data_IF_684910556887
#
_entry.id   IF_684910556887
#
_cell.length_a   1.000
_cell.length_b   1.000
_cell.length_c   1.000
_cell.angle_alpha   90.00
_cell.angle_beta   90.00
_cell.angle_gamma   90.00
#
_symmetry.space_group_name_H-M   'P 1'
#
loop_
_entity.id
_entity.type
_entity.pdbx_description
1 polymer ?
#
# COMPACT_ATOMS: atom_id res chain seq x y z
N UNK A 1 -7.35 -10.19 20.20
CA UNK A 1 -8.34 -10.51 19.19
C UNK A 1 -7.74 -9.44 18.34
N UNK A 2 -7.08 -9.78 17.28
CA UNK A 2 -6.69 -8.94 16.12
C UNK A 2 -8.19 -8.67 15.23
N UNK A 3 -7.93 -6.96 14.72
CA UNK A 3 -9.13 -6.73 14.33
C UNK A 3 -9.17 -6.99 13.03
N UNK A 4 -10.01 -8.02 12.57
CA UNK A 4 -10.51 -8.60 11.55
C UNK A 4 -11.18 -7.79 10.36
N UNK A 5 -11.49 -6.38 10.51
CA UNK A 5 -11.73 -5.37 9.94
C UNK A 5 -10.53 -4.46 9.40
N UNK A 6 -9.58 -4.96 10.35
CA UNK A 6 -8.54 -3.56 9.65
C UNK A 6 -8.19 -4.41 8.73
N UNK A 7 -8.00 -3.51 7.36
CA UNK A 7 -6.78 -3.87 6.17
C UNK A 7 -5.70 -3.44 6.22
N UNK A 8 -5.18 -2.20 6.37
CA UNK A 8 -3.92 -2.01 6.61
C UNK A 8 -4.23 -0.40 7.03
N UNK A 9 -2.42 -0.12 7.92
CA UNK A 9 -2.54 1.40 8.09
C UNK A 9 -1.85 2.25 7.33
N UNK A 10 -2.00 3.64 6.69
CA UNK A 10 -1.41 4.40 6.00
C UNK A 10 -0.89 5.15 6.98
N UNK A 11 0.57 5.65 6.50
CA UNK A 11 1.45 6.43 7.05
C UNK A 11 2.28 7.50 6.24
N UNK A 12 2.30 8.76 6.96
CA UNK A 12 3.13 9.85 6.06
C UNK A 12 4.92 9.16 5.82
N UNK A 13 5.20 8.43 4.69
CA UNK A 13 6.42 7.95 4.80
C UNK A 13 7.44 9.23 4.92
N UNK A 14 7.43 10.41 4.96
CA UNK A 14 8.40 11.41 5.58
C UNK A 14 7.54 12.31 6.62
N UNK A 15 8.27 12.91 8.11
CA UNK A 15 7.93 13.39 8.86
C UNK A 15 7.24 14.78 9.18
N UNK A 16 7.76 15.08 7.34
CA UNK A 16 7.41 16.37 7.19
C UNK A 16 6.43 16.56 5.98
N UNK A 17 5.52 17.53 5.51
CA UNK A 17 4.91 17.66 4.29
C UNK A 17 3.84 17.51 3.86
N UNK A 18 3.29 17.25 2.48
CA UNK A 18 2.56 16.84 1.93
C UNK A 18 1.34 15.52 2.58
N UNK A 19 2.57 14.72 2.66
CA UNK A 19 1.29 13.10 3.34
C UNK A 19 0.33 13.52 4.71
N UNK A 20 1.84 14.19 5.78
CA UNK A 20 1.39 14.72 6.72
C UNK A 20 0.50 15.13 7.16
N UNK A 21 0.27 16.40 6.47
CA UNK A 21 -0.86 17.60 6.75
C UNK A 21 -1.92 16.80 6.27
N UNK A 22 -2.14 15.80 4.86
CA UNK A 22 -3.03 15.31 4.13
C UNK A 22 -3.43 14.51 5.60
N UNK A 23 -2.78 13.70 6.20
CA UNK A 23 -3.18 12.43 7.05
C UNK A 23 -3.84 13.10 8.38
N UNK A 24 -3.34 14.48 8.79
CA UNK A 24 -3.43 14.77 10.12
C UNK A 24 -4.59 15.65 9.72
N UNK A 25 -4.87 16.41 8.76
CA UNK A 25 -6.24 17.17 8.28
C UNK A 25 -7.46 16.04 8.07
N UNK A 26 -7.37 14.59 7.56
CA UNK A 26 -8.17 13.72 7.67
C UNK A 26 -9.27 13.29 8.76
N UNK A 27 -10.39 13.41 8.60
CA UNK A 27 -11.23 13.17 9.61
C UNK A 27 -11.33 11.68 10.48
N UNK A 28 -10.64 11.07 9.70
CA UNK A 28 -10.21 9.63 10.63
C UNK A 28 -8.90 9.19 11.08
N UNK A 29 -8.06 10.34 10.79
CA UNK A 29 -6.54 10.19 11.83
C UNK A 29 -6.69 9.86 12.66
N UNK A 30 -5.93 8.92 13.14
CA UNK A 30 -5.22 8.33 14.78
C UNK A 30 -4.27 8.88 14.81
N UNK A 31 -4.05 10.17 15.97
CA UNK A 31 -2.60 10.15 15.97
C UNK A 31 -1.80 9.23 16.78
N UNK A 32 -0.44 9.12 16.49
CA UNK A 32 0.63 8.50 16.95
C UNK A 32 0.76 8.89 18.87
N UNK A 33 1.43 7.78 19.36
CA UNK A 33 1.54 7.76 20.52
C UNK A 33 2.13 9.10 21.02
N UNK A 34 1.75 10.09 21.34
CA UNK A 34 2.67 11.00 21.66
C UNK A 34 3.49 10.73 23.26
N UNK A 35 4.92 10.69 23.12
CA UNK A 35 5.35 10.13 24.70
C UNK A 35 5.29 11.41 25.64
N UNK A 36 4.79 10.87 26.88
CA UNK A 36 4.62 11.68 27.88
C UNK A 36 5.78 13.12 28.36
N UNK A 37 5.29 14.12 27.58
CA UNK A 37 6.15 14.96 28.26
C UNK A 37 7.01 14.89 30.11
N UNK A 38 8.06 14.47 29.95
CA UNK A 38 8.62 14.26 31.04
C UNK A 38 8.72 15.36 31.28
N UNK A 39 7.82 15.56 32.41
CA UNK A 39 7.91 17.36 33.14
C UNK A 39 9.58 17.18 33.73
N UNK A 40 9.99 18.61 33.37
CA UNK A 40 11.48 18.97 33.33
C UNK A 40 11.77 19.06 34.91
N UNK A 41 11.23 18.43 35.58
CA UNK A 41 11.52 18.91 37.12
C UNK A 41 11.84 18.07 38.11
N UNK A 42 13.46 17.50 37.53
CA UNK A 42 14.26 16.90 38.86
C UNK A 42 15.42 17.14 38.77
N UNK A 43 16.29 17.70 39.11
CA UNK A 43 17.93 17.53 39.29
C UNK A 43 18.27 17.06 40.05
N UNK A 44 18.82 15.89 39.49
CA UNK A 44 20.16 15.00 40.36
C UNK A 44 20.54 14.13 39.52
N UNK A 45 21.96 13.89 38.82
CA UNK A 45 23.08 12.85 38.74
C UNK A 45 22.32 11.37 39.25
N UNK A 46 22.51 10.40 38.12
CA UNK A 46 23.53 9.76 37.68
C UNK A 46 23.71 9.38 36.00
N UNK A 47 25.01 9.10 35.46
CA UNK A 47 24.99 8.41 34.52
C UNK A 47 24.60 6.75 34.55
N UNK A 48 23.64 6.61 33.21
CA UNK A 48 23.13 5.37 32.77
C UNK A 48 22.82 5.49 30.99
N UNK A 49 23.87 4.63 30.86
CA UNK A 49 24.25 4.59 29.59
C UNK A 49 22.95 3.74 29.03
N UNK A 50 22.14 4.08 28.59
CA UNK A 50 20.81 3.28 27.92
C UNK A 50 21.63 3.36 26.20
N UNK A 51 21.37 2.18 25.95
CA UNK A 51 21.76 2.05 24.79
C UNK A 51 20.20 2.55 23.91
N UNK A 52 20.81 2.96 22.91
CA UNK A 52 19.87 3.91 22.13
C UNK A 52 19.25 2.34 21.80
N UNK A 53 18.31 1.58 21.94
CA UNK A 53 17.60 0.70 20.56
C UNK A 53 16.93 1.75 20.20
N UNK A 54 16.51 2.12 18.73
CA UNK A 54 16.01 2.59 17.53
C UNK A 54 14.26 2.60 17.90
N UNK A 55 13.94 3.17 18.51
CA UNK A 55 12.14 3.31 18.74
C UNK A 55 11.91 3.13 17.25
N UNK A 56 11.04 2.30 17.01
CA UNK A 56 10.32 2.64 15.69
C UNK A 56 9.76 3.54 15.30
N UNK A 57 10.30 4.76 14.66
CA UNK A 57 9.81 5.97 14.53
C UNK A 57 8.57 6.29 14.27
N UNK A 58 7.72 5.42 13.65
CA UNK A 58 6.66 4.91 13.41
C UNK A 58 5.33 5.25 14.36
N UNK A 59 5.53 5.16 15.68
CA UNK A 59 5.00 4.86 16.72
C UNK A 59 4.51 6.19 17.42
N UNK A 60 5.05 7.46 16.85
CA UNK A 60 4.79 8.95 17.09
C UNK A 60 3.76 9.48 15.70
N UNK A 61 3.95 8.78 14.57
CA UNK A 61 3.80 9.50 13.14
C UNK A 61 2.14 9.27 13.57
N UNK A 62 1.52 9.93 12.91
CA UNK A 62 -0.08 9.84 12.66
C UNK A 62 -0.89 9.01 11.59
N UNK A 63 -1.55 8.22 11.55
CA UNK A 63 -1.74 7.68 10.10
C UNK A 63 -3.38 6.92 10.60
N UNK A 64 -3.67 6.29 9.19
CA UNK A 64 -5.29 6.17 8.72
C UNK A 64 -5.87 5.04 8.71
N UNK A 65 -6.99 4.67 9.33
CA UNK A 65 -6.76 2.99 9.19
C UNK A 65 -7.58 2.56 7.81
N UNK A 66 -7.34 1.89 7.64
CA UNK A 66 -8.35 1.17 6.16
C UNK A 66 -8.42 -0.28 6.85
N UNK A 67 -10.27 -0.22 6.59
CA UNK A 67 -11.23 -1.41 7.18
C UNK A 67 -11.86 -1.84 5.78
N UNK A 68 -12.47 -3.07 6.01
CA UNK A 68 -13.07 -3.65 5.09
C UNK A 68 -14.26 -2.86 5.30
N UNK A 69 -14.93 -2.43 6.61
CA UNK A 69 -15.94 -2.07 6.82
C UNK A 69 -16.39 -0.15 5.85
N UNK A 70 -15.05 0.51 5.80
CA UNK A 70 -15.09 1.55 4.67
C UNK A 70 -15.01 1.44 3.76
N UNK A 71 -16.05 1.45 2.99
CA UNK A 71 -16.90 0.57 2.11
C UNK A 71 -16.42 1.92 0.89
N UNK A 72 -15.50 1.48 -0.38
CA UNK A 72 -15.42 2.05 -1.34
C UNK A 72 -16.44 2.44 -2.40
N UNK A 73 -16.39 3.47 -2.65
CA UNK A 73 -17.03 4.55 -3.38
C UNK A 73 -17.45 4.04 -4.43
N UNK A 74 -16.49 2.78 -5.58
CA UNK A 74 -16.70 2.21 -6.74
C UNK A 74 -16.27 1.28 -6.48
N UNK A 75 -15.86 0.64 -7.35
CA UNK A 75 -15.87 -0.93 -7.70
C UNK A 75 -14.42 -1.11 -8.10
N UNK A 76 -13.46 -0.08 -8.38
CA UNK A 76 -12.31 0.17 -8.55
C UNK A 76 -11.40 0.23 -6.92
N UNK A 77 -11.81 0.28 -5.86
CA UNK A 77 -11.29 0.46 -4.55
C UNK A 77 -11.25 1.40 -4.19
N UNK A 78 -10.41 1.25 -2.46
CA UNK A 78 -9.97 2.97 -2.15
C UNK A 78 -9.42 3.83 -2.67
N UNK A 79 -10.12 4.64 -3.42
CA UNK A 79 -9.70 5.66 -4.56
C UNK A 79 -8.49 7.00 -4.22
N UNK A 80 -7.18 7.14 -4.06
CA UNK A 80 -6.48 8.19 -3.58
C UNK A 80 -6.49 9.37 -4.83
N UNK A 81 -6.90 10.56 -4.68
CA UNK A 81 -6.96 11.46 -5.88
C UNK A 81 -7.30 12.79 -5.49
N UNK A 82 -6.90 13.75 -6.58
CA UNK A 82 -7.33 15.18 -6.04
C UNK A 82 -9.04 15.69 -6.09
N UNK A 83 -9.67 14.22 -6.61
CA UNK A 83 -11.05 14.73 -6.56
C UNK A 83 -11.85 14.89 -5.15
N UNK A 84 -12.62 15.44 -4.85
CA UNK A 84 -13.35 15.61 -3.67
C UNK A 84 -14.53 14.29 -4.08
N UNK A 85 -14.17 13.96 -4.85
CA UNK A 85 -14.61 12.10 -5.18
C UNK A 85 -14.06 11.14 -4.37
N UNK A 86 -13.09 11.03 -4.20
CA UNK A 86 -11.97 10.24 -4.19
C UNK A 86 -12.13 9.81 -2.81
N UNK A 87 -12.10 8.33 -2.31
CA UNK A 87 -12.27 8.12 -0.86
C UNK A 87 -10.93 9.00 0.26
N UNK A 88 -9.89 8.94 -0.45
CA UNK A 88 -8.64 9.47 -0.31
C UNK A 88 -8.49 10.95 -0.77
N UNK A 89 -8.63 11.98 -0.24
CA UNK A 89 -8.21 13.18 -1.01
C UNK A 89 -6.93 13.65 -0.86
N UNK A 90 -6.20 13.16 -1.85
CA UNK A 90 -4.65 13.93 -2.22
C UNK A 90 -4.98 15.59 -2.17
N UNK A 91 -3.65 15.98 -1.57
CA UNK A 91 -3.00 17.66 -2.04
C UNK A 91 -3.37 17.79 -3.39
N UNK A 92 -3.95 19.32 -3.48
CA UNK A 92 -3.75 19.66 -5.43
C UNK A 92 -2.26 19.97 -5.52
N UNK A 93 -1.73 19.23 -5.92
CA UNK A 93 -0.14 18.88 -6.46
C UNK A 93 -0.74 18.66 -7.64
N UNK A 94 0.49 19.82 -8.89
CA UNK A 94 0.57 19.46 -10.01
C UNK A 94 0.69 18.23 -10.32
N UNK A 95 -0.19 17.52 -11.59
CA UNK A 95 0.22 16.27 -12.33
C UNK A 95 -0.11 15.35 -11.29
N UNK A 96 -1.01 15.36 -9.99
CA UNK A 96 -1.68 14.30 -9.44
C UNK A 96 -3.11 14.12 -10.16
N UNK A 97 -3.18 13.04 -10.59
CA UNK A 97 -4.85 12.91 -11.25
C UNK A 97 -6.05 13.08 -10.09
N UNK A 98 -7.22 13.30 -10.90
CA UNK A 98 -8.42 13.30 -9.99
C UNK A 98 -8.62 12.31 -9.59
N UNK A 99 -8.25 10.57 -9.93
CA UNK A 99 -8.42 9.64 -9.35
C UNK A 99 -6.62 8.87 -9.45
N UNK A 100 -6.10 8.91 -8.64
CA UNK A 100 -4.68 8.41 -9.10
C UNK A 100 -4.23 7.17 -9.09
N UNK A 101 -4.55 6.63 -8.00
CA UNK A 101 -4.05 4.94 -7.61
C UNK A 101 -5.21 4.76 -6.67
N UNK A 102 -5.71 3.52 -6.39
CA UNK A 102 -6.64 2.94 -5.70
C UNK A 102 -5.83 1.17 -5.10
N UNK A 103 -6.53 1.13 -3.83
CA UNK A 103 -6.11 -0.09 -2.91
C UNK A 103 -7.41 -0.78 -3.10
N UNK A 104 -7.27 -2.10 -3.57
CA UNK A 104 -8.21 -3.20 -4.25
C UNK A 104 -7.93 -4.52 -3.82
N UNK A 105 -8.52 -5.47 -4.34
CA UNK A 105 -8.00 -6.83 -4.15
C UNK A 105 -8.21 -7.44 -5.70
N UNK A 106 -7.38 -8.36 -5.84
CA UNK A 106 -7.35 -9.10 -7.22
C UNK A 106 -6.78 -10.41 -6.97
N UNK A 107 -7.81 -11.44 -7.80
CA UNK A 107 -7.48 -13.07 -7.62
C UNK A 107 -7.13 -13.86 -8.59
N UNK A 108 -6.68 -13.27 -9.77
CA UNK A 108 -6.31 -13.46 -10.88
C UNK A 108 -5.26 -14.33 -10.85
N UNK A 109 -4.77 -14.61 -9.72
CA UNK A 109 -3.56 -15.46 -9.56
C UNK A 109 -3.55 -16.48 -9.62
N UNK A 110 -2.64 -18.00 -9.96
CA UNK A 110 -2.57 -18.96 -9.95
C UNK A 110 -3.34 -19.80 -8.89
N UNK A 111 -3.06 -19.04 -7.69
CA UNK A 111 -4.16 -20.20 -6.61
C UNK A 111 -5.64 -19.40 -6.48
N UNK A 112 -5.38 -18.72 -7.49
CA UNK A 112 -6.67 -17.83 -6.85
C UNK A 112 -7.40 -17.37 -5.49
N UNK A 113 -6.49 -16.94 -4.75
CA UNK A 113 -6.36 -16.43 -3.48
C UNK A 113 -7.08 -14.67 -3.99
N UNK A 114 -7.40 -13.75 -3.19
CA UNK A 114 -7.62 -12.57 -2.99
C UNK A 114 -6.38 -11.99 -2.38
N UNK A 115 -5.68 -11.35 -2.93
CA UNK A 115 -4.62 -10.48 -2.54
C UNK A 115 -4.95 -8.59 -2.70
N UNK A 116 -4.34 -8.21 -1.86
CA UNK A 116 -4.56 -6.62 -1.91
C UNK A 116 -3.33 -5.87 -2.87
N UNK A 117 -3.86 -5.45 -3.53
CA UNK A 117 -3.13 -4.57 -4.50
C UNK A 117 -3.01 -3.18 -4.89
N UNK A 118 -2.25 -2.08 -4.83
CA UNK A 118 -1.67 -0.51 -5.46
C UNK A 118 -1.93 -1.18 -6.96
N UNK A 119 -2.88 0.02 -7.21
CA UNK A 119 -3.55 -0.02 -8.85
C UNK A 119 -3.66 1.50 -9.08
N UNK A 120 -2.03 2.11 -10.03
CA UNK A 120 -2.53 2.99 -10.48
C UNK A 120 -3.62 2.82 -11.91
N UNK A 121 -4.54 4.08 -11.82
CA UNK A 121 -5.42 4.15 -12.61
C UNK A 121 -5.48 4.89 -13.62
N UNK A 122 -4.11 4.87 -14.41
CA UNK A 122 -3.99 5.31 -15.47
C UNK A 122 -3.69 7.11 -15.48
N UNK A 123 -3.16 6.83 -14.42
CA UNK A 123 -3.02 8.57 -13.79
C UNK A 123 -1.61 9.10 -14.52
N UNK A 124 -1.78 10.24 -15.07
CA UNK A 124 -1.05 11.26 -15.61
C UNK A 124 0.61 11.06 -15.93
N UNK A 125 0.68 10.95 -14.27
CA UNK A 125 2.56 10.64 -14.09
C UNK A 125 2.90 9.08 -14.18
N UNK A 126 1.64 8.41 -13.31
CA UNK A 126 2.18 7.07 -13.01
C UNK A 126 2.38 7.35 -11.45
N UNK A 127 2.26 5.97 -11.16
CA UNK A 127 2.66 5.86 -9.48
C UNK A 127 3.91 5.09 -8.98
N UNK A 128 4.34 5.42 -8.00
CA UNK A 128 6.12 4.41 -7.82
C UNK A 128 5.34 3.87 -7.11
N UNK A 129 5.55 2.38 -6.70
CA UNK A 129 5.39 1.30 -5.32
C UNK A 129 7.21 0.63 -4.94
N UNK A 130 7.27 0.66 -4.28
CA UNK A 130 8.75 -0.06 -3.46
C UNK A 130 8.32 -0.62 -2.07
N UNK A 131 9.01 -1.65 -2.41
CA UNK A 131 9.41 -2.63 -0.98
C UNK A 131 10.63 -2.78 -0.58
N UNK A 132 11.16 -2.34 1.06
CA UNK A 132 12.54 -2.17 0.98
C UNK A 132 12.84 -1.64 0.45
N UNK A 133 12.70 -0.37 -0.38
CA UNK A 133 13.90 0.46 -0.94
C UNK A 133 13.73 -0.34 -2.43
N UNK A 134 13.47 -1.20 -2.88
CA UNK A 134 13.42 -2.34 -4.04
C UNK A 134 12.59 -1.87 -5.29
N UNK A 135 12.21 -1.81 -6.43
CA UNK A 135 11.04 -1.73 -7.35
C UNK A 135 10.69 -0.34 -7.41
N UNK A 136 11.20 0.78 -7.32
CA UNK A 136 11.43 2.29 -7.47
C UNK A 136 10.71 2.50 -8.72
N UNK A 137 10.50 2.30 -9.42
CA UNK A 137 10.22 2.33 -11.04
C UNK A 137 8.74 2.74 -11.40
N UNK A 138 9.07 4.41 -11.91
CA UNK A 138 7.65 4.96 -12.01
C UNK A 138 6.80 4.19 -13.64
N UNK A 139 5.44 3.72 -13.13
CA UNK A 139 4.57 3.08 -14.03
C UNK A 139 2.99 3.27 -13.61
N UNK A 140 2.18 2.72 -14.82
CA UNK A 140 1.16 3.76 -15.38
C UNK A 140 0.42 2.18 -15.66
N UNK A 141 -0.72 2.56 -15.54
CA UNK A 141 -2.18 1.21 -15.50
C UNK A 141 -1.61 -0.27 -15.05
N UNK A 142 -0.66 0.49 -13.99
CA UNK A 142 0.03 -0.88 -13.17
C UNK A 142 -0.73 -1.44 -11.79
N UNK A 143 -0.28 -3.21 -11.52
CA UNK A 143 -0.44 -3.48 -10.12
C UNK A 143 0.46 -3.68 -9.80
N UNK A 144 0.63 -3.40 -8.49
CA UNK A 144 1.68 -4.01 -7.53
C UNK A 144 1.26 -5.09 -6.16
N UNK A 145 1.16 -5.84 -5.63
CA UNK A 145 0.80 -6.77 -5.02
C UNK A 145 1.35 -6.21 -3.76
N UNK A 146 0.85 -5.86 -2.77
CA UNK A 146 0.89 -5.39 -1.19
C UNK A 146 0.81 -6.31 -0.09
N UNK A 147 0.03 -7.57 -0.69
CA UNK A 147 -0.07 -8.97 0.54
C UNK A 147 -0.27 -10.26 -0.20
N UNK A 148 -0.07 -11.19 0.48
CA UNK A 148 -0.77 -12.36 0.31
C UNK A 148 0.30 -13.35 -0.46
N UNK A 149 1.35 -12.90 -1.05
CA UNK A 149 2.39 -14.63 -1.01
C UNK A 149 2.86 -14.66 0.16
N UNK A 150 3.56 -15.96 0.52
CA UNK A 150 4.31 -15.87 1.62
C UNK A 150 5.46 -14.93 1.24
N UNK A 151 5.46 -13.71 1.26
CA UNK A 151 6.59 -12.89 1.04
C UNK A 151 6.86 -13.29 2.43
N UNK A 152 8.52 -12.97 2.80
CA UNK A 152 8.73 -13.40 3.81
C UNK A 152 8.22 -11.95 4.80
N UNK A 153 7.96 -12.67 6.36
CA UNK A 153 6.94 -11.54 7.26
C UNK A 153 8.57 -10.57 7.47
N UNK A 154 9.19 -10.01 6.04
CA UNK A 154 10.35 -9.32 6.22
C UNK A 154 9.82 -7.57 5.24
N UNK A 155 8.72 -7.57 4.48
CA UNK A 155 8.65 -6.31 4.02
C UNK A 155 7.77 -5.23 4.97
N UNK A 156 9.10 -4.99 5.66
CA UNK A 156 8.75 -3.22 6.72
C UNK A 156 8.12 -2.73 6.31
N UNK A 157 8.63 -2.21 4.71
CA UNK A 157 8.06 -1.48 4.15
C UNK A 157 7.58 -1.06 2.81
N UNK A 158 6.32 -0.71 2.73
CA UNK A 158 5.62 -0.74 1.03
C UNK A 158 5.59 0.65 1.10
N UNK A 159 6.10 1.61 0.26
CA UNK A 159 5.92 3.22 0.14
C UNK A 159 5.15 3.17 -1.69
N UNK A 160 4.34 3.42 -1.36
CA UNK A 160 3.56 4.55 -2.39
C UNK A 160 3.78 5.54 -2.88
N UNK A 161 4.43 6.11 -3.59
CA UNK A 161 4.79 7.73 -4.33
C UNK A 161 4.12 7.91 -5.44
N UNK A 162 2.80 8.57 -5.36
CA UNK A 162 1.89 9.07 -6.50
C UNK A 162 2.74 10.22 -6.96
N UNK A 163 3.69 10.93 -6.24
CA UNK A 163 4.30 12.37 -6.66
C UNK A 163 6.00 12.62 -5.84
N UNK A 164 6.82 13.01 -6.49
CA UNK A 164 8.25 13.20 -6.26
C UNK A 164 8.23 14.43 -4.14
N UNK A 165 6.86 14.63 -3.65
CA UNK A 165 6.53 15.59 -2.31
C UNK A 165 5.29 14.60 -2.19
N UNK A 166 4.97 13.70 -2.29
CA UNK A 166 3.94 13.26 -1.56
C UNK A 166 4.23 11.43 -1.72
N UNK A 167 4.74 10.83 -0.91
CA UNK A 167 5.04 9.79 -0.17
C UNK A 167 4.15 8.98 0.80
N UNK A 168 3.88 7.75 0.46
CA UNK A 168 2.88 7.30 1.89
C UNK A 168 3.59 5.84 1.97
N UNK A 169 3.46 5.51 3.37
CA UNK A 169 3.70 3.57 3.80
C UNK A 169 2.57 3.20 4.19
N UNK A 170 2.60 1.99 3.77
CA UNK A 170 1.69 0.95 3.87
C UNK A 170 1.64 0.17 4.46
N UNK A 171 1.47 0.01 6.10
CA UNK A 171 1.58 -1.21 7.09
C UNK A 171 0.34 -2.26 6.91
N UNK A 172 0.22 -3.48 5.99
CA UNK A 172 -0.75 -4.52 5.64
C UNK A 172 -0.93 -5.20 6.61
N UNK A 173 -2.56 -5.76 6.95
CA UNK A 173 -2.07 -6.39 7.88
C UNK A 173 -2.29 -7.93 7.66
N UNK A 174 -1.91 -8.73 8.67
CA UNK A 174 -1.68 -10.08 8.01
C UNK A 174 -2.98 -10.78 8.55
N UNK A 175 -3.59 -11.31 7.13
CA UNK A 175 -4.66 -12.14 7.12
C UNK A 175 -3.91 -13.35 7.03
N UNK A 176 -5.15 -14.53 7.53
CA UNK A 176 -5.24 -15.78 6.83
C UNK A 176 -5.97 -15.65 5.59
N UNK A 177 -5.76 -15.64 4.23
CA UNK A 177 -5.83 -15.54 3.22
C UNK A 177 -6.89 -16.29 2.05
N UNK A 178 -7.28 -17.61 3.16
CA UNK A 178 -7.98 -19.28 2.68
C UNK A 178 -9.01 -18.96 3.70
N UNK A 179 -9.31 -17.88 4.94
CA UNK A 179 -10.31 -18.25 5.77
C UNK A 179 -11.64 -17.70 4.97
N UNK A 180 -12.41 -18.34 5.34
CA UNK A 180 -14.02 -17.59 5.04
C UNK A 180 -14.55 -16.03 5.32
N UNK A 181 -13.55 -15.67 6.81
CA UNK A 181 -14.14 -14.58 7.18
C UNK A 181 -13.46 -13.37 6.18
N UNK A 182 -12.07 -13.81 5.74
CA UNK A 182 -11.28 -12.81 4.72
C UNK A 182 -12.02 -12.72 3.39
N UNK A 183 -12.25 -13.92 2.80
CA UNK A 183 -12.65 -13.92 1.46
C UNK A 183 -13.85 -13.41 1.35
N UNK A 184 -15.24 -13.04 2.83
CA UNK A 184 -16.34 -12.53 2.60
C UNK A 184 -15.70 -10.99 2.99
N UNK A 185 -15.18 -10.75 3.53
CA UNK A 185 -14.76 -8.90 4.04
C UNK A 185 -14.34 -8.94 2.76
N UNK A 186 -13.16 -9.13 2.16
CA UNK A 186 -12.71 -8.87 0.83
C UNK A 186 -14.43 -9.31 -0.33
N UNK A 187 -14.80 -9.63 -0.78
CA UNK A 187 -16.07 -10.02 -1.84
C UNK A 187 -16.96 -8.74 -1.19
N UNK A 188 -16.87 -8.69 0.19
CA UNK A 188 -18.15 -7.59 0.03
C UNK A 188 -17.63 -5.86 -0.30
N UNK A 189 -16.08 -5.89 0.06
CA UNK A 189 -15.53 -4.57 -0.40
C UNK A 189 -15.25 -4.48 -1.66
N UNK A 190 -15.59 -5.30 -2.42
CA UNK A 190 -14.96 -5.43 -4.27
C UNK A 190 -16.70 -5.13 -4.20
N UNK A 191 -17.45 -5.76 -3.95
CA UNK A 191 -18.66 -5.45 -4.72
C UNK A 191 -19.67 -4.57 -4.62
N UNK A 192 -19.16 -3.55 -3.37
CA UNK A 192 -20.56 -2.26 -3.35
C UNK A 192 -20.56 -1.13 -4.53
N UNK A 193 -18.95 -1.88 -4.68
CA UNK A 193 -19.11 -0.21 -6.11
C UNK A 193 -20.18 -1.35 -7.51
N UNK A 194 -20.58 -2.23 -7.81
CA UNK A 194 -20.99 -2.99 -8.53
C UNK A 194 -22.33 -2.50 -8.99
N UNK A 195 -23.66 -2.08 -7.44
CA UNK A 195 -24.33 -1.70 -7.09
C UNK A 195 -24.49 0.07 -7.91
N UNK A 196 -23.60 0.66 -7.25
CA UNK A 196 -23.72 2.26 -7.90
C UNK A 196 -22.99 2.82 -9.32
N UNK A 197 -21.95 1.56 -9.41
CA UNK A 197 -21.37 1.34 -11.12
C UNK A 197 -22.50 1.60 -12.38
N UNK A 198 -23.21 0.68 -11.84
CA UNK A 198 -24.52 0.58 -12.87
C UNK A 198 -25.17 2.05 -12.87
N UNK A 199 -25.25 2.93 -12.03
CA UNK A 199 -25.54 4.32 -12.33
C UNK A 199 -24.49 5.21 -13.32
N UNK A 200 -23.45 5.06 -13.06
CA UNK A 200 -21.80 5.24 -12.96
C UNK A 200 -21.63 5.08 -15.09
N UNK A 201 -21.93 4.17 -15.42
CA UNK A 201 -21.67 3.35 -16.66
C UNK A 201 -22.67 4.94 -17.80
N UNK A 202 -23.07 6.13 -17.21
CA UNK A 202 -23.71 6.67 -18.02
C UNK A 202 -22.62 7.83 -18.62
N UNK A 203 -20.98 8.09 -17.69
CA UNK A 203 -20.35 8.79 -17.64
C UNK A 203 -18.91 8.67 -18.29
N UNK A 204 -19.21 7.42 -18.74
CA UNK A 204 -17.94 7.23 -19.93
C UNK A 204 -16.37 6.96 -19.36
N UNK A 205 -16.36 6.09 -18.00
CA UNK A 205 -15.51 5.19 -17.27
C UNK A 205 -16.05 3.97 -17.71
N UNK A 206 -15.46 3.86 -19.12
CA UNK A 206 -15.79 2.59 -19.16
C UNK A 206 -13.87 1.93 -19.11
N UNK A 207 -13.92 0.32 -18.51
CA UNK A 207 -13.03 -0.11 -18.42
C UNK A 207 -12.52 0.20 -19.89
N UNK A 208 -11.65 0.22 -19.81
CA UNK A 208 -10.56 0.18 -20.99
C UNK A 208 -11.21 -1.72 -21.35
N UNK A 209 -11.85 -1.89 -22.82
CA UNK A 209 -11.22 -3.19 -23.40
C UNK A 209 -9.87 -3.16 -23.70
N UNK A 210 -9.28 -4.49 -23.18
CA UNK A 210 -8.26 -5.12 -23.32
C UNK A 210 -7.75 -4.57 -25.13
N UNK A 211 -7.27 -3.69 -25.34
CA UNK A 211 -7.07 -3.59 -26.82
C UNK A 211 -5.58 -4.66 -26.94
N UNK A 212 -5.52 -5.90 -27.08
CA UNK A 212 -4.93 -6.57 -28.12
C UNK A 212 -4.54 -5.79 -29.50
N UNK A 213 -3.75 -4.79 -29.50
CA UNK A 213 -3.45 -5.01 -31.07
C UNK A 213 -1.99 -5.17 -31.22
N UNK A 214 -2.30 -6.58 -31.59
CA UNK A 214 -1.30 -7.30 -32.24
C UNK A 214 -0.17 -6.62 -33.25
N UNK A 215 0.60 -6.08 -32.82
CA UNK A 215 2.06 -6.07 -33.75
C UNK A 215 3.23 -6.22 -33.22
N UNK A 216 3.67 -7.19 -33.75
CA UNK A 216 5.61 -7.85 -33.74
C UNK A 216 6.51 -7.33 -32.52
N UNK A 217 6.57 -8.21 -32.13
CA UNK A 217 8.46 -7.94 -31.19
C UNK A 217 8.20 -6.94 -29.46
N UNK A 218 7.56 -7.63 -28.99
CA UNK A 218 8.45 -7.88 -27.46
C UNK A 218 7.15 -7.92 -26.35
N UNK A 219 7.76 -9.30 -26.26
CA UNK A 219 6.80 -9.91 -24.88
C UNK A 219 6.98 -9.31 -23.52
N UNK A 220 6.70 -8.06 -23.35
CA UNK A 220 6.88 -7.76 -22.07
C UNK A 220 5.57 -8.07 -21.51
N UNK A 221 5.29 -9.08 -20.34
CA UNK A 221 4.49 -9.31 -19.41
C UNK A 221 4.07 -8.26 -18.40
N UNK A 222 2.53 -8.17 -18.59
CA UNK A 222 1.85 -7.01 -17.75
C UNK A 222 1.55 -8.06 -16.41
N UNK A 223 2.50 -8.75 -16.11
CA UNK A 223 2.43 -9.53 -14.71
C UNK A 223 2.62 -8.79 -13.56
N UNK A 224 2.12 -8.82 -12.76
CA UNK A 224 2.36 -8.17 -11.27
C UNK A 224 3.53 -8.51 -10.84
N UNK A 225 4.53 -7.92 -10.43
CA UNK A 225 5.84 -8.07 -9.87
C UNK A 225 5.71 -8.55 -8.53
N UNK A 226 5.97 -10.27 -8.27
CA UNK A 226 6.75 -10.48 -7.13
C UNK A 226 8.36 -10.26 -7.30
N UNK A 227 8.55 -9.76 -5.94
CA UNK A 227 10.61 -9.66 -6.00
C UNK A 227 10.81 -11.01 -5.90
N UNK A 228 11.55 -11.23 -6.77
CA UNK A 228 12.35 -12.55 -6.93
C UNK A 228 13.18 -12.87 -5.41
N UNK A 229 13.22 -13.28 -4.72
CA UNK A 229 14.77 -13.68 -3.34
C UNK A 229 16.03 -13.82 -4.40
N UNK A 230 16.96 -13.27 -4.45
CA UNK A 230 18.09 -13.60 -4.69
C UNK A 230 18.66 -14.51 -4.60
N UNK A 231 18.89 -15.47 -5.82
CA UNK A 231 19.67 -16.71 -5.50
C UNK A 231 20.67 -16.74 -5.74
N UNK A 232 21.29 -15.96 -4.73
CA UNK A 232 22.60 -16.23 -4.08
C UNK A 232 23.67 -16.68 -3.16
N UNK A 233 22.57 -17.05 -2.33
CA UNK A 233 22.58 -18.47 -1.09
C UNK A 233 22.68 -19.89 -1.24
N UNK A 234 23.56 -20.10 -2.48
CA UNK A 234 23.80 -22.08 -2.77
C UNK A 234 24.89 -21.89 -3.82
N UNK A 235 26.03 -21.49 -2.95
CA UNK A 235 27.23 -22.18 -3.46
C UNK A 235 28.06 -21.90 -2.80
N UNK A 236 28.14 -22.20 -1.37
CA UNK A 236 29.58 -22.74 -0.46
C UNK A 236 29.18 -23.86 0.11
N UNK A 237 28.99 -25.04 -0.47
CA UNK A 237 29.35 -26.82 0.44
C UNK A 237 30.12 -27.45 -0.62
N UNK A 238 30.49 -28.68 -0.49
CA UNK A 238 31.55 -28.82 -1.52
C UNK A 238 32.93 -28.67 -2.44
N UNK A 239 33.69 -28.21 -1.66
CA UNK A 239 34.81 -28.47 -1.65
C UNK A 239 35.67 -29.53 -1.24
N UNK A 240 35.99 -30.59 -1.79
CA UNK A 240 37.20 -31.53 -1.00
C UNK A 240 37.46 -32.04 -0.07
N UNK A 241 37.42 -33.74 -0.24
CA UNK A 241 38.51 -34.28 0.69
C UNK A 241 39.40 -35.45 -0.13
N UNK A 242 40.82 -35.90 -0.43
CA UNK A 242 41.35 -36.43 -1.36
C UNK A 242 41.46 -37.37 -0.13
N UNK A 243 41.23 -38.47 -0.77
CA UNK A 243 42.97 -39.57 -0.01
C UNK A 243 42.54 -41.15 -1.73
#
# INVERSE_FOLDING_TARGET
>A
MEDSDLIARLYPADAVGYALDMIQGHPRCIKGAQQPELDSQSRTSRESTVEYQEFDDDVALPYLELRFSHVPRTSLGLIFGRSASSDIVLPSLAKISSSHFALTYKNTFADGHYRLVVRDLGSTRGTTVSYDGKGDELRKGFDWIASGFEVPVSVESLIIQPHKYLSFRLVVIHHDIASPAYIDNVKRFCNVGTAADNFLGGLGLQPYPDMERTTGANTRLSNPILIQQDPSVERQQWGGVPL
#
